data_IF_815832007726
#
_entry.id   IF_815832007726
#
_cell.length_a   1.000
_cell.length_b   1.000
_cell.length_c   1.000
_cell.angle_alpha   90.00
_cell.angle_beta   90.00
_cell.angle_gamma   90.00
#
_symmetry.space_group_name_H-M   'P 1'
#
loop_
_entity.id
_entity.type
_entity.pdbx_description
1 polymer ?
#
# COMPACT_ATOMS: atom_id res chain seq x y z
N UNK A 1 -20.40 -12.66 8.57
CA UNK A 1 -18.98 -12.93 9.11
C UNK A 1 -18.60 -12.62 7.88
N UNK A 2 -17.82 -12.12 7.20
CA UNK A 2 -16.64 -11.47 6.27
C UNK A 2 -15.80 -12.30 6.25
N UNK A 3 -15.91 -13.09 5.04
CA UNK A 3 -14.31 -14.30 4.29
C UNK A 3 -13.51 -13.59 4.01
N UNK A 4 -12.50 -12.93 4.75
CA UNK A 4 -11.15 -12.18 4.93
C UNK A 4 -10.53 -12.65 3.25
N UNK A 5 -10.46 -12.07 2.35
CA UNK A 5 -9.79 -12.06 1.12
C UNK A 5 -9.00 -12.96 0.93
N UNK A 6 -8.36 -13.88 0.23
CA UNK A 6 -7.60 -15.08 -0.35
C UNK A 6 -6.31 -14.55 -0.18
N UNK A 7 -6.21 -12.79 -0.10
CA UNK A 7 -4.85 -12.46 -0.31
C UNK A 7 -4.32 -11.85 1.22
N UNK A 8 -5.30 -11.58 1.44
CA UNK A 8 -5.57 -10.82 3.29
C UNK A 8 -5.21 -11.99 4.27
N UNK A 9 -5.34 -13.19 4.10
CA UNK A 9 -5.28 -14.61 4.88
C UNK A 9 -3.80 -15.08 4.18
N UNK A 10 -3.75 -14.86 2.95
CA UNK A 10 -1.77 -15.10 2.63
C UNK A 10 -0.67 -14.16 3.02
N UNK A 11 -1.13 -12.87 3.19
CA UNK A 11 -0.43 -11.88 4.26
C UNK A 11 -0.49 -12.23 5.73
N UNK A 12 -1.26 -12.29 6.09
CA UNK A 12 -1.19 -12.77 7.64
C UNK A 12 -0.23 -14.13 7.83
N UNK A 13 -0.55 -15.48 6.32
CA UNK A 13 0.98 -16.37 6.84
C UNK A 13 1.92 -16.17 6.24
N UNK A 14 2.25 -14.84 5.62
CA UNK A 14 3.74 -13.95 5.57
C UNK A 14 4.16 -13.81 6.82
N UNK A 15 3.52 -13.03 7.95
CA UNK A 15 3.92 -12.84 8.76
C UNK A 15 3.74 -13.60 10.27
N UNK A 16 3.05 -14.74 10.05
CA UNK A 16 3.18 -15.91 11.09
C UNK A 16 4.08 -17.18 10.31
N UNK A 17 4.61 -17.30 9.31
CA UNK A 17 5.84 -18.13 9.09
C UNK A 17 7.25 -17.60 9.66
N UNK A 18 7.39 -16.33 10.15
CA UNK A 18 8.68 -15.91 10.68
C UNK A 18 8.56 -15.35 12.64
N UNK A 19 8.48 -16.53 12.47
CA UNK A 19 8.53 -16.39 14.72
C UNK A 19 7.28 -15.61 14.93
N UNK A 20 6.77 -15.43 14.66
CA UNK A 20 5.40 -14.25 15.59
C UNK A 20 5.67 -13.07 15.78
N UNK A 21 6.65 -12.62 14.99
CA UNK A 21 6.78 -11.02 15.07
C UNK A 21 6.67 -10.66 13.52
N UNK A 22 5.89 -9.16 14.01
CA UNK A 22 5.88 -8.51 12.73
C UNK A 22 7.00 -8.13 12.34
N UNK A 23 7.31 -8.46 10.55
CA UNK A 23 8.23 -8.18 9.81
C UNK A 23 8.53 -6.70 9.44
N UNK A 24 9.16 -6.14 10.18
CA UNK A 24 9.67 -4.67 10.28
C UNK A 24 10.58 -4.36 9.25
N UNK A 25 10.05 -3.96 8.21
CA UNK A 25 11.54 -2.93 7.32
C UNK A 25 11.43 -1.54 7.44
N UNK A 26 12.85 -0.81 7.38
CA UNK A 26 13.59 0.16 7.45
C UNK A 26 13.28 1.17 6.27
N UNK A 27 12.40 1.79 6.13
CA UNK A 27 12.26 3.22 5.27
C UNK A 27 13.15 4.55 4.97
N UNK A 28 13.48 4.76 4.45
CA UNK A 28 13.97 6.65 4.12
C UNK A 28 12.54 7.27 3.44
N UNK A 29 12.61 8.09 4.33
CA UNK A 29 11.50 9.40 3.70
C UNK A 29 12.55 10.40 2.91
N UNK A 30 11.62 10.99 2.45
CA UNK A 30 12.37 12.09 1.35
C UNK A 30 12.66 13.52 2.69
N UNK A 31 12.14 13.60 3.89
CA UNK A 31 12.34 14.34 4.57
C UNK A 31 13.61 14.07 5.56
N UNK A 32 14.23 12.85 4.90
CA UNK A 32 15.75 12.39 5.90
C UNK A 32 15.54 11.68 7.29
N UNK A 33 13.89 11.70 7.38
CA UNK A 33 13.53 10.56 8.59
C UNK A 33 13.61 9.52 8.28
N UNK A 34 14.06 8.02 8.84
CA UNK A 34 13.97 6.90 8.72
C UNK A 34 12.76 6.53 9.64
N UNK A 35 11.97 5.63 8.98
CA UNK A 35 10.87 4.89 10.04
C UNK A 35 11.03 3.47 9.44
N UNK A 36 10.32 2.41 10.17
CA UNK A 36 10.02 1.13 10.45
C UNK A 36 8.37 1.13 10.02
N UNK A 37 8.43 0.02 9.24
CA UNK A 37 6.86 -0.28 8.48
C UNK A 37 6.58 -1.73 8.65
N UNK A 38 5.45 -2.26 9.06
CA UNK A 38 5.48 -3.82 9.24
C UNK A 38 5.33 -4.10 7.66
N UNK A 39 5.36 -5.52 6.95
CA UNK A 39 5.13 -5.59 5.67
C UNK A 39 3.66 -5.88 5.49
N UNK A 40 2.92 -6.05 6.78
CA UNK A 40 1.40 -6.34 6.51
C UNK A 40 0.71 -4.79 5.68
N UNK A 41 1.63 -3.80 6.74
CA UNK A 41 0.74 -2.50 6.70
C UNK A 41 0.98 -1.67 5.08
N UNK A 42 2.17 -1.96 4.76
CA UNK A 42 2.69 -1.94 3.35
C UNK A 42 1.95 -2.51 2.32
N UNK A 43 1.45 -3.94 2.62
CA UNK A 43 0.53 -4.51 1.67
C UNK A 43 -0.40 -4.59 1.70
N UNK A 44 -1.13 -4.42 2.97
CA UNK A 44 -2.82 -4.14 3.15
C UNK A 44 -2.92 -2.47 2.15
N UNK A 45 -2.32 -1.61 1.98
CA UNK A 45 -2.54 -0.11 1.83
C UNK A 45 -2.57 -0.45 0.28
N UNK A 46 -1.19 -1.51 -0.24
CA UNK A 46 -1.11 -1.98 -1.61
C UNK A 46 -2.27 -2.35 -2.55
N UNK A 47 -2.53 -3.39 -1.57
CA UNK A 47 -4.07 -4.01 -1.78
C UNK A 47 -5.59 -3.13 -2.05
N UNK A 48 -5.68 -1.96 -0.67
CA UNK A 48 -6.31 -1.35 -0.89
C UNK A 48 -6.38 -0.24 -2.07
N UNK A 49 -5.51 0.08 -2.16
CA UNK A 49 -5.03 1.01 -3.68
C UNK A 49 -5.45 0.56 -4.68
N UNK A 50 -5.18 -0.61 -4.91
CA UNK A 50 -4.90 -1.73 -6.41
C UNK A 50 -6.91 -1.86 -6.24
N UNK A 51 -7.77 -1.31 -6.87
CA UNK A 51 -9.02 -1.67 -7.06
C UNK A 51 -9.08 -2.63 -8.00
N UNK A 52 -8.99 -3.94 -8.34
CA UNK A 52 -9.47 -5.41 -8.72
C UNK A 52 -10.65 -5.45 -9.03
N UNK A 53 -11.49 -5.03 -9.78
CA UNK A 53 -12.83 -5.12 -10.71
C UNK A 53 -14.17 -5.21 -9.68
N UNK A 54 -13.75 -4.41 -8.74
CA UNK A 54 -15.01 -3.96 -8.47
C UNK A 54 -16.04 -4.93 -7.05
N UNK A 55 -14.88 -5.17 -5.72
CA UNK A 55 -15.26 -5.68 -4.47
C UNK A 55 -14.01 -4.70 -3.77
N UNK A 56 -15.05 -4.63 -2.72
CA UNK A 56 -14.38 -3.65 -1.22
C UNK A 56 -13.56 -3.27 -1.34
N UNK A 57 -13.28 -1.97 -1.07
CA UNK A 57 -12.12 -0.81 -0.85
C UNK A 57 -12.37 -0.41 0.60
N UNK A 58 -11.68 -1.39 1.64
CA UNK A 58 -11.86 -0.34 2.85
C UNK A 58 -10.89 0.57 3.10
N UNK A 59 -11.33 1.75 3.46
CA UNK A 59 -10.35 3.35 3.84
C UNK A 59 -9.09 2.61 4.21
N UNK A 60 -7.50 2.94 3.56
CA UNK A 60 -6.64 2.39 4.49
C UNK A 60 -6.21 3.57 6.02
N UNK A 61 -5.40 3.39 6.83
CA UNK A 61 -5.20 4.43 7.33
C UNK A 61 -4.38 5.28 6.51
N UNK A 62 -4.88 6.73 7.15
CA UNK A 62 -4.23 8.04 6.31
C UNK A 62 -3.05 8.22 6.39
N UNK A 63 -2.17 7.79 8.18
CA UNK A 63 -1.22 8.24 8.35
C UNK A 63 -0.24 7.19 7.65
N UNK A 64 -0.52 6.26 7.30
CA UNK A 64 -0.10 4.88 6.74
C UNK A 64 0.49 5.46 4.94
N UNK A 65 -0.82 5.36 4.89
CA UNK A 65 -0.67 6.29 3.32
C UNK A 65 0.16 7.10 3.11
N UNK A 66 0.39 8.20 3.97
CA UNK A 66 0.55 9.53 3.58
C UNK A 66 2.12 9.09 3.78
N UNK A 67 2.71 8.25 4.61
CA UNK A 67 4.42 7.87 5.08
C UNK A 67 4.57 7.07 3.98
N UNK A 68 3.49 6.38 3.22
CA UNK A 68 4.45 5.24 1.61
C UNK A 68 4.54 6.33 0.40
N UNK A 69 3.96 7.64 0.86
CA UNK A 69 4.03 8.51 -0.26
C UNK A 69 5.32 9.51 -0.32
N UNK A 70 5.47 9.75 0.78
CA UNK A 70 6.63 10.17 1.23
C UNK A 70 8.34 9.23 1.02
N UNK A 71 8.05 7.64 0.74
CA UNK A 71 9.10 7.37 0.47
C UNK A 71 10.07 7.86 -0.24
N UNK A 72 11.40 7.88 0.12
CA UNK A 72 12.32 8.25 -0.99
C UNK A 72 12.52 7.45 -2.16
N UNK A 73 13.12 8.36 -3.44
CA UNK A 73 12.96 7.68 -4.63
C UNK A 73 14.45 7.16 -5.07
N UNK A 74 15.59 7.80 -4.27
CA UNK A 74 17.04 7.35 -4.52
C UNK A 74 17.01 6.00 -3.76
N UNK A 75 16.65 6.02 -2.63
CA UNK A 75 16.73 4.69 -1.56
C UNK A 75 15.80 3.59 -1.88
N UNK A 76 14.89 3.51 -2.50
CA UNK A 76 13.66 2.56 -3.49
C UNK A 76 13.63 2.60 -4.63
N UNK A 77 14.80 2.85 -5.48
CA UNK A 77 14.58 2.48 -7.13
C UNK A 77 13.26 1.17 -7.86
N UNK A 78 13.24 0.39 -7.31
CA UNK A 78 12.46 -0.87 -7.52
C UNK A 78 10.99 -0.79 -8.01
N UNK A 79 10.63 -1.45 -8.90
CA UNK A 79 9.15 -0.77 -9.49
C UNK A 79 8.13 -1.14 -8.20
N UNK A 80 8.24 -1.92 -7.62
CA UNK A 80 7.39 -1.82 -6.15
C UNK A 80 7.84 -0.62 -5.33
N UNK A 81 8.92 -0.26 -5.52
CA UNK A 81 8.62 1.10 -4.38
C UNK A 81 8.31 2.43 -5.32
N UNK A 82 8.47 2.61 -6.87
CA UNK A 82 7.71 3.13 -7.44
C UNK A 82 6.50 3.35 -7.80
N UNK A 83 5.67 2.27 -7.38
CA UNK A 83 4.11 1.46 -7.81
C UNK A 83 3.76 2.24 -6.42
N UNK A 84 4.55 1.45 -5.39
CA UNK A 84 4.15 1.76 -4.10
C UNK A 84 3.77 3.36 -3.70
N UNK A 85 4.65 4.22 -4.16
CA UNK A 85 4.67 6.03 -3.91
C UNK A 85 3.44 6.28 -5.06
N UNK A 86 3.53 5.92 -5.55
CA UNK A 86 2.39 6.09 -6.66
C UNK A 86 0.50 6.28 -6.50
N UNK A 87 0.75 5.07 -6.41
CA UNK A 87 -0.49 4.42 -5.08
C UNK A 87 -0.97 5.10 -3.95
N UNK A 88 -0.33 5.13 -3.43
CA UNK A 88 -0.02 6.23 -1.80
C UNK A 88 -0.11 7.92 -2.26
N UNK A 89 0.23 8.04 -3.47
CA UNK A 89 0.83 9.56 -3.78
C UNK A 89 -1.61 10.29 -4.20
N UNK A 90 -1.67 8.90 -5.12
CA UNK A 90 -2.89 9.44 -5.53
C UNK A 90 -4.50 9.29 -4.87
N UNK A 91 -3.83 8.12 -3.78
CA UNK A 91 -4.80 7.92 -2.53
C UNK A 91 -4.40 9.53 -1.33
N UNK A 92 -3.52 9.88 -1.18
CA UNK A 92 -3.53 11.24 -0.43
C UNK A 92 -4.20 12.13 -0.86
N UNK A 93 -3.98 12.43 -2.44
CA UNK A 93 -4.68 13.59 -3.17
C UNK A 93 -5.82 13.60 -3.27
N UNK A 94 -6.53 12.17 -3.50
CA UNK A 94 -8.20 12.36 -3.96
C UNK A 94 -8.50 12.13 -2.26
N UNK A 95 -8.12 11.48 -1.06
CA UNK A 95 -8.59 11.76 0.21
C UNK A 95 -8.35 13.08 0.66
N UNK A 96 -7.64 13.81 0.50
CA UNK A 96 -7.84 15.27 0.53
C UNK A 96 -8.91 16.06 0.23
N UNK A 97 -8.74 15.78 -1.09
CA UNK A 97 -10.07 16.50 -2.15
C UNK A 97 -11.77 15.77 -1.76
N UNK A 98 -11.75 14.94 -0.59
CA UNK A 98 -12.82 14.12 -0.41
C UNK A 98 -13.46 13.57 -1.09
N UNK A 99 -12.62 12.84 -2.50
CA UNK A 99 -13.40 11.76 -3.66
C UNK A 99 -12.58 10.65 -3.30
N UNK A 100 -13.97 9.59 -4.33
CA UNK A 100 -13.93 8.41 -4.21
C UNK A 100 -12.11 7.86 -4.49
N UNK A 101 -11.28 7.30 -4.34
CA UNK A 101 -10.04 6.80 -4.29
C UNK A 101 -10.69 5.39 -5.31
N UNK A 102 -10.00 5.56 -6.69
CA UNK A 102 -10.17 4.02 -7.42
C UNK A 102 -8.72 4.51 -7.45
N UNK A 103 -7.86 3.73 -8.26
CA UNK A 103 -6.72 3.22 -8.72
C UNK A 103 -7.47 1.93 -9.75
N UNK A 104 -7.41 2.67 -11.26
CA UNK A 104 -7.61 1.84 -12.19
C UNK A 104 -6.36 1.25 -13.07
N UNK A 105 -6.36 0.07 -12.49
CA UNK A 105 -4.72 -0.68 -13.17
C UNK A 105 -5.19 -0.15 -14.59
N UNK A 106 -3.79 0.62 -15.23
CA UNK A 106 -4.52 0.58 -16.88
C UNK A 106 -4.73 -0.17 -17.31
N UNK A 107 -6.07 -0.35 -18.22
CA UNK A 107 -6.03 -1.33 -18.51
C UNK A 107 -6.24 -0.63 -20.19
N UNK A 108 -5.56 -1.80 -21.06
CA UNK A 108 -4.49 -1.14 -22.22
C UNK A 108 -5.93 -0.89 -22.86
N UNK A 109 -5.48 0.37 -23.58
CA UNK A 109 -6.35 0.69 -24.93
C UNK A 109 -6.05 -0.20 -26.30
N UNK A 110 -7.33 -1.75 -25.69
CA UNK A 110 -7.45 -1.84 -26.73
C UNK A 110 -8.52 -1.14 -27.62
N UNK A 111 -8.32 -0.69 -28.75
CA UNK A 111 -8.80 0.19 -29.54
C UNK A 111 -8.30 0.27 -30.73
#
# INVERSE_FOLDING_TARGET
MSRADPLSRRLVAVEKQRDGRRLMHTHHLTDGRTVRLPTLDVLDVLHDGLALGGQHVTEPPPTLVRTLAQLDAEHDTSMMGRLTRAVAAEWCAAYDQGRPVALYGGQGADT
#
